data_IF_847726527804
#
_entry.id   IF_847726527804
#
_cell.length_a   1.000
_cell.length_b   1.000
_cell.length_c   1.000
_cell.angle_alpha   90.00
_cell.angle_beta   90.00
_cell.angle_gamma   90.00
#
_symmetry.space_group_name_H-M   'P 1'
#
loop_
_entity.id
_entity.type
_entity.pdbx_description
1 polymer ?
#
# COMPACT_ATOMS: atom_id res chain seq x y z
N UNK A 1 -16.29 8.76 -0.70
CA UNK A 1 -15.34 9.12 0.51
C UNK A 1 -14.07 7.66 0.38
N UNK A 2 -12.89 8.18 -0.06
CA UNK A 2 -11.64 7.19 0.06
C UNK A 2 -11.20 6.81 0.99
N UNK A 3 -11.14 5.69 1.51
CA UNK A 3 -10.93 4.81 3.00
C UNK A 3 -9.31 4.83 2.46
N UNK A 4 -8.21 5.51 2.94
CA UNK A 4 -6.90 4.89 2.57
C UNK A 4 -6.76 3.52 4.04
N UNK A 5 -5.84 2.40 3.39
CA UNK A 5 -6.03 1.36 4.22
C UNK A 5 -4.75 1.25 4.22
N UNK A 6 -3.39 1.40 5.27
CA UNK A 6 -2.34 1.49 5.08
C UNK A 6 -1.88 0.23 4.67
N UNK A 7 -2.51 -0.72 5.65
CA UNK A 7 -1.89 -2.21 5.31
C UNK A 7 -2.05 -2.76 3.75
N UNK A 8 -2.97 -2.52 2.95
CA UNK A 8 -3.01 -2.55 1.19
C UNK A 8 -2.27 -1.87 0.84
N UNK A 9 -1.73 -0.45 1.30
CA UNK A 9 -0.89 0.17 0.73
C UNK A 9 0.40 -0.10 0.30
N UNK A 10 0.98 -0.63 1.96
CA UNK A 10 2.18 -1.49 1.76
C UNK A 10 2.22 -2.69 1.03
N UNK A 11 0.81 -3.45 1.31
CA UNK A 11 1.36 -4.27 0.62
C UNK A 11 1.42 -4.28 -1.08
N UNK A 12 0.75 -3.04 -1.77
CA UNK A 12 0.73 -2.32 -3.43
C UNK A 12 2.23 -2.33 -3.09
N UNK A 13 2.94 -1.48 -2.75
CA UNK A 13 4.32 -1.45 -2.48
C UNK A 13 5.46 -2.25 -2.04
N UNK A 14 4.81 -3.49 -1.91
CA UNK A 14 5.58 -4.55 -1.47
C UNK A 14 6.86 -4.66 -0.29
N UNK A 15 5.85 -3.55 0.65
CA UNK A 15 6.33 -3.21 1.96
C UNK A 15 6.10 -4.56 3.27
N UNK A 16 6.43 -4.41 3.94
CA UNK A 16 5.63 -5.16 5.61
C UNK A 16 4.08 -4.99 5.44
N UNK A 17 3.48 -5.78 5.46
CA UNK A 17 2.31 -5.33 5.78
C UNK A 17 1.38 -5.80 7.11
N UNK A 18 2.01 -7.01 7.53
CA UNK A 18 1.35 -8.16 8.26
C UNK A 18 2.18 -7.63 9.90
N UNK A 19 1.67 -7.58 10.85
CA UNK A 19 2.81 -7.49 12.32
C UNK A 19 3.21 -6.47 12.75
N UNK A 20 3.43 -5.18 11.92
CA UNK A 20 4.02 -3.97 11.82
C UNK A 20 3.60 -3.17 12.99
N UNK A 21 2.44 -3.67 13.25
CA UNK A 21 1.04 -2.75 14.25
C UNK A 21 1.21 -3.15 15.84
N UNK A 22 1.21 -4.66 16.23
CA UNK A 22 1.01 -5.53 17.51
C UNK A 22 2.35 -6.45 17.04
N UNK A 23 2.84 -7.11 16.50
CA UNK A 23 3.76 -8.03 15.90
C UNK A 23 5.13 -7.72 17.79
N UNK A 24 5.51 -9.08 17.50
CA UNK A 24 7.00 -8.86 18.29
C UNK A 24 7.95 -8.51 17.73
N UNK A 25 8.14 -7.96 16.16
CA UNK A 25 8.92 -7.44 15.35
C UNK A 25 8.89 -6.42 15.03
N UNK A 26 7.66 -5.61 15.86
CA UNK A 26 6.93 -4.65 14.68
C UNK A 26 7.95 -3.31 14.54
N UNK A 27 9.04 -3.26 15.73
CA UNK A 27 9.64 -1.52 15.44
C UNK A 27 10.56 -1.90 14.31
N UNK A 28 10.84 -3.21 14.04
CA UNK A 28 12.11 -3.79 12.78
C UNK A 28 11.20 -3.50 11.42
N UNK A 29 9.53 -3.98 11.52
CA UNK A 29 8.75 -3.95 10.22
C UNK A 29 8.63 -2.58 10.23
N UNK A 30 8.76 -1.77 11.31
CA UNK A 30 8.17 -0.10 10.60
C UNK A 30 9.56 0.38 10.44
N UNK A 31 10.64 0.25 10.33
CA UNK A 31 11.84 1.25 10.38
C UNK A 31 11.98 0.47 9.03
N UNK A 32 11.90 -0.83 8.67
CA UNK A 32 11.80 -1.50 7.58
C UNK A 32 11.14 -0.46 6.14
N UNK A 33 9.72 -0.71 6.37
CA UNK A 33 8.77 0.17 5.84
C UNK A 33 8.74 1.40 5.40
N UNK A 34 9.54 2.49 6.85
CA UNK A 34 10.00 3.50 6.59
C UNK A 34 11.15 3.78 5.50
N UNK A 35 12.40 2.86 5.81
CA UNK A 35 13.40 3.27 4.89
C UNK A 35 13.08 2.86 3.12
N UNK A 36 12.32 2.33 2.85
CA UNK A 36 12.03 1.80 1.69
C UNK A 36 10.72 2.56 1.22
N UNK A 37 9.92 2.90 1.92
CA UNK A 37 8.53 4.11 1.71
C UNK A 37 8.41 4.91 0.62
N UNK A 38 9.34 5.73 0.47
CA UNK A 38 9.62 6.38 -0.81
C UNK A 38 10.24 5.70 -2.06
N UNK A 39 10.88 4.53 -1.94
CA UNK A 39 11.57 3.79 -3.29
C UNK A 39 10.44 2.70 -3.31
N UNK A 40 9.57 2.37 -2.63
CA UNK A 40 8.56 1.31 -2.83
C UNK A 40 7.27 2.00 -3.86
N UNK A 41 6.77 3.31 -2.82
CA UNK A 41 5.95 4.00 -3.92
C UNK A 41 5.96 5.00 -4.66
N UNK A 42 7.39 5.43 -5.24
CA UNK A 42 7.71 6.33 -5.73
C UNK A 42 7.29 7.50 -5.54
N UNK A 43 6.63 8.20 -4.09
CA UNK A 43 6.58 9.34 -3.76
C UNK A 43 7.49 9.85 -2.83
N UNK A 44 7.85 10.88 -3.18
CA UNK A 44 9.18 11.68 -2.36
C UNK A 44 8.72 12.11 -0.73
N UNK A 45 8.78 11.85 -0.04
CA UNK A 45 8.69 12.76 1.73
C UNK A 45 9.92 13.28 2.22
N UNK A 46 9.68 14.74 1.14
CA UNK A 46 10.96 15.39 2.17
C UNK A 46 11.36 15.39 3.36
N UNK A 47 10.01 15.04 4.52
CA UNK A 47 10.31 15.57 5.36
C UNK A 47 9.60 14.04 6.46
N UNK A 48 9.86 12.72 6.44
CA UNK A 48 9.95 12.02 6.39
C UNK A 48 10.99 11.67 7.68
N UNK A 49 12.41 11.93 7.38
CA UNK A 49 13.36 11.66 8.58
C UNK A 49 13.00 12.30 9.61
N UNK A 50 12.44 13.35 9.89
CA UNK A 50 12.08 14.16 11.26
C UNK A 50 10.79 14.05 11.67
N UNK A 51 10.10 12.81 11.28
CA UNK A 51 9.16 12.05 11.90
C UNK A 51 8.98 10.74 12.01
N UNK A 52 10.60 10.05 11.98
CA UNK A 52 11.32 8.27 11.84
C UNK A 52 10.77 7.98 12.99
N UNK A 53 11.36 8.38 14.43
CA UNK A 53 10.91 8.00 16.04
C UNK A 53 9.47 7.61 16.37
N UNK A 54 8.76 8.58 15.51
CA UNK A 54 7.28 9.00 16.01
C UNK A 54 6.66 7.64 14.72
N UNK A 55 7.01 7.40 13.77
CA UNK A 55 6.55 6.68 12.89
C UNK A 55 6.58 5.22 13.38
N UNK A 56 8.29 5.17 14.31
CA UNK A 56 9.16 3.78 14.60
C UNK A 56 7.64 3.87 16.18
N UNK A 57 7.69 4.61 17.00
CA UNK A 57 6.97 4.14 17.86
C UNK A 57 5.34 3.75 18.30
N UNK A 58 4.67 4.89 16.83
CA UNK A 58 3.56 4.33 16.79
C UNK A 58 2.82 3.73 15.10
N UNK A 59 2.38 3.16 15.26
CA UNK A 59 1.46 2.29 14.12
C UNK A 59 0.82 3.21 13.37
N UNK A 60 0.30 4.24 14.11
CA UNK A 60 -1.06 5.30 13.70
C UNK A 60 -0.21 6.36 13.64
N UNK A 61 0.93 6.66 13.66
CA UNK A 61 1.73 7.68 12.78
C UNK A 61 1.68 7.40 11.46
N UNK A 62 2.65 6.32 11.38
CA UNK A 62 3.05 5.34 10.17
C UNK A 62 1.62 5.20 9.29
N UNK A 63 0.83 4.79 9.72
CA UNK A 63 -0.68 4.56 8.83
C UNK A 63 -0.95 6.32 8.36
N UNK A 64 -0.94 7.16 8.92
CA UNK A 64 -1.07 8.41 8.46
C UNK A 64 0.01 8.63 7.54
N UNK A 65 1.22 8.32 7.53
CA UNK A 65 2.33 8.72 6.51
C UNK A 65 1.82 8.04 5.33
N UNK A 66 1.89 6.66 5.66
CA UNK A 66 1.06 5.55 4.38
C UNK A 66 0.02 6.42 3.75
N UNK A 67 -1.08 6.47 4.37
CA UNK A 67 -2.02 7.10 3.79
C UNK A 67 -1.82 8.78 3.37
N UNK A 68 -1.22 9.44 3.75
CA UNK A 68 -0.88 10.45 3.04
C UNK A 68 -0.04 10.35 1.41
N UNK A 69 0.69 9.36 1.75
CA UNK A 69 1.80 8.41 0.46
C UNK A 69 0.21 8.08 -1.03
N UNK A 70 -0.86 7.64 -0.18
CA UNK A 70 -1.47 6.86 -1.13
C UNK A 70 -2.75 8.01 -1.54
N UNK A 71 -3.07 8.97 -0.79
CA UNK A 71 -3.65 9.97 -1.41
C UNK A 71 -2.63 10.91 -2.19
N UNK A 72 -1.27 11.44 -1.99
CA UNK A 72 -0.04 11.95 -3.20
C UNK A 72 -0.37 10.87 -4.68
N UNK A 73 -0.42 9.53 -4.35
CA UNK A 73 -0.56 8.74 -5.42
C UNK A 73 -1.84 8.77 -6.57
N UNK A 74 -3.34 8.91 -5.76
CA UNK A 74 -4.46 8.67 -5.85
C UNK A 74 -4.69 10.43 -6.72
N UNK A 75 -4.19 11.45 -6.13
CA UNK A 75 -4.36 12.82 -6.40
C UNK A 75 -3.44 12.83 -8.18
N UNK A 76 -2.18 12.30 -8.51
CA UNK A 76 -1.18 11.87 -9.45
C UNK A 76 -1.62 11.11 -10.76
N UNK A 77 -2.41 10.03 -9.92
CA UNK A 77 -2.85 9.32 -11.42
C UNK A 77 -3.98 8.27 -10.54
N UNK A 78 -5.62 8.53 -10.67
CA UNK A 78 -6.81 7.82 -9.83
C UNK A 78 -6.30 6.22 -10.60
N UNK A 79 -5.80 5.95 -11.69
CA UNK A 79 -5.58 4.77 -12.43
C UNK A 79 -4.77 3.71 -11.67
N UNK A 80 -3.87 4.05 -10.64
CA UNK A 80 -2.93 3.50 -10.04
C UNK A 80 -3.91 2.80 -9.08
N UNK A 81 -5.28 3.07 -8.71
CA UNK A 81 -5.54 2.45 -7.74
C UNK A 81 -6.82 1.44 -8.42
N UNK A 82 -7.08 0.48 -7.53
CA UNK A 82 -8.15 -0.63 -8.06
C UNK A 82 -9.72 0.08 -7.50
N UNK A 83 -10.26 -0.02 -8.46
CA UNK A 83 -11.67 -0.26 -7.47
C UNK A 83 -12.07 -1.84 -7.98
N UNK A 84 -12.43 -2.44 -7.03
CA UNK A 84 -13.02 -4.06 -7.20
C UNK A 84 -14.52 -3.80 -7.71
N UNK A 85 -14.87 -4.91 -8.35
CA UNK A 85 -15.85 -4.78 -9.16
C UNK A 85 -16.50 -5.88 -8.79
N UNK A 86 -18.03 -6.01 -9.01
CA UNK A 86 -18.88 -7.37 -8.86
C UNK A 86 -18.26 -8.49 -10.12
N UNK A 87 -18.62 -9.32 -9.41
CA UNK A 87 -17.30 -10.61 -10.38
C UNK A 87 -16.29 -11.51 -10.30
N UNK A 88 -15.49 -11.94 -10.98
CA UNK A 88 -14.00 -12.29 -10.75
C UNK A 88 -12.89 -11.08 -10.70
N UNK A 89 -13.57 -10.17 -11.78
CA UNK A 89 -12.34 -9.27 -11.86
C UNK A 89 -11.61 -9.41 -12.99
N UNK A 90 -10.64 -8.46 -13.45
CA UNK A 90 -9.42 -8.28 -14.32
C UNK A 90 -8.16 -9.06 -13.67
N UNK A 91 -7.63 -9.49 -14.75
CA UNK A 91 -5.99 -10.25 -14.48
C UNK A 91 -4.73 -9.15 -14.40
N UNK A 92 -4.96 -8.20 -14.35
CA UNK A 92 -3.92 -7.10 -14.86
C UNK A 92 -3.73 -6.36 -13.53
N UNK A 93 -4.58 -6.75 -12.67
CA UNK A 93 -4.34 -5.75 -11.06
C UNK A 93 -4.42 -6.46 -9.92
N UNK A 94 -4.12 -7.78 -9.89
CA UNK A 94 -4.93 -8.47 -8.99
C UNK A 94 -3.30 -8.76 -8.02
N UNK A 95 -2.24 -8.91 -8.91
CA UNK A 95 -0.86 -9.42 -8.22
C UNK A 95 -1.03 -10.89 -8.03
N UNK A 96 -1.90 -11.41 -9.39
CA UNK A 96 -2.26 -12.85 -9.45
C UNK A 96 -3.57 -13.35 -10.60
N UNK A 97 -4.03 -14.10 -10.99
CA UNK A 97 -4.90 -15.09 -11.82
C UNK A 97 -6.37 -14.78 -10.67
N UNK A 98 -7.38 -14.21 -11.67
CA UNK A 98 -8.47 -14.25 -10.88
C UNK A 98 -9.00 -15.99 -10.61
N UNK A 99 -9.86 -16.29 -9.91
CA UNK A 99 -10.55 -17.61 -9.91
C UNK A 99 -12.00 -17.53 -10.69
N UNK A 100 -11.98 -18.08 -11.57
CA UNK A 100 -13.38 -18.19 -12.53
C UNK A 100 -14.47 -17.95 -11.64
N UNK A 101 -14.54 -18.66 -10.13
CA UNK A 101 -15.55 -18.97 -8.94
C UNK A 101 -15.70 -17.65 -7.75
N UNK A 102 -14.86 -16.45 -7.92
CA UNK A 102 -14.05 -15.54 -7.25
C UNK A 102 -15.02 -14.47 -7.19
N UNK A 103 -15.12 -13.89 -6.14
CA UNK A 103 -16.00 -12.19 -6.62
C UNK A 103 -14.85 -11.42 -6.04
N UNK A 104 -14.20 -10.55 -6.88
CA UNK A 104 -13.50 -9.25 -6.43
C UNK A 104 -13.72 -8.23 -5.72
N UNK A 105 -14.66 -7.60 -5.34
CA UNK A 105 -15.41 -7.18 -4.59
C UNK A 105 -15.80 -7.64 -3.15
N UNK A 106 -16.56 -8.60 -3.16
CA UNK A 106 -16.16 -9.72 -1.79
C UNK A 106 -14.86 -10.05 -1.06
N UNK A 107 -14.14 -10.53 -1.60
CA UNK A 107 -12.86 -10.60 -1.36
C UNK A 107 -12.08 -9.12 -0.96
N UNK A 108 -12.15 -8.09 -1.91
CA UNK A 108 -11.79 -6.63 -1.22
C UNK A 108 -12.07 -6.55 -0.22
N UNK A 109 -13.93 -6.20 0.50
CA UNK A 109 -14.21 -5.99 1.22
C UNK A 109 -14.29 -7.28 2.65
N UNK A 110 -13.81 -8.48 2.17
CA UNK A 110 -13.04 -9.55 3.49
C UNK A 110 -12.08 -9.04 3.93
N UNK A 111 -10.87 -8.83 2.80
CA UNK A 111 -9.94 -8.23 3.13
C UNK A 111 -9.83 -7.31 3.62
N UNK A 112 -10.74 -6.31 3.63
CA UNK A 112 -11.17 -4.63 4.19
C UNK A 112 -11.00 -3.78 3.11
N UNK A 113 -10.16 -4.07 2.19
CA UNK A 113 -9.90 -3.25 1.25
C UNK A 113 -10.71 -2.28 0.08
N UNK A 114 -10.85 -0.76 -0.04
CA UNK A 114 -11.81 -0.74 -1.42
C UNK A 114 -11.00 -0.12 -2.66
N UNK A 115 -10.14 0.38 -2.27
CA UNK A 115 -8.85 1.00 -3.10
C UNK A 115 -7.55 0.96 -2.40
N UNK A 116 -7.18 0.18 -3.31
CA UNK A 116 -5.46 0.03 -2.59
C UNK A 116 -4.73 0.06 -4.05
N UNK A 117 -3.32 0.87 -4.05
CA UNK A 117 -3.16 0.60 -5.21
C UNK A 117 -2.34 -0.62 -6.13
N UNK A 118 -2.45 -0.49 -7.53
CA UNK A 118 -2.16 -1.51 -8.01
C UNK A 118 -0.28 -1.96 -7.67
N UNK A 119 -0.13 -3.29 -7.97
CA UNK A 119 1.62 -3.67 -7.67
C UNK A 119 2.37 -2.32 -8.51
N UNK A 120 3.11 -1.57 -7.98
CA UNK A 120 3.79 -1.04 -9.08
C UNK A 120 5.22 -2.07 -9.29
N UNK A 121 5.30 -2.30 -10.61
CA UNK A 121 6.20 -3.44 -10.76
C UNK A 121 7.41 -2.59 -10.98
N UNK A 122 8.71 -2.69 -9.80
CA UNK A 122 9.82 -2.26 -10.13
C UNK A 122 10.75 -2.16 -11.75
N UNK A 123 9.87 -2.59 -12.59
CA UNK A 123 10.35 -2.93 -13.53
C UNK A 123 10.78 -1.40 -15.04
N UNK A 124 10.28 -0.55 -14.00
CA UNK A 124 10.36 0.84 -15.22
C UNK A 124 11.33 1.88 -14.16
N UNK A 125 12.48 1.56 -14.30
CA UNK A 125 13.09 2.55 -14.57
C UNK A 125 13.89 2.75 -15.92
N UNK A 126 14.36 3.92 -16.51
CA UNK A 126 15.33 3.79 -17.61
C UNK A 126 16.69 3.60 -17.51
N UNK A 127 17.05 2.55 -17.88
CA UNK A 127 18.52 2.67 -17.77
C UNK A 127 19.29 3.82 -18.11
N UNK A 128 20.24 4.22 -17.57
CA UNK A 128 20.95 5.25 -17.93
C UNK A 128 21.91 4.83 -18.85
#
# INVERSE_FOLDING_TARGET
LLESMPGAALRAFGLPYKGYKKGRESFKLRRKILDSLETGSTVPVRNLAQFGDECIGSDDCLDSVVAAVAACLWSRDPDLFRLPQDGPGGVTRRGGTPSPDGNELNLARLEGWLYAPVFLDQATQPRG
#
